data_IF_480357455538
#
_entry.id   IF_480357455538
#
_cell.length_a   1.000
_cell.length_b   1.000
_cell.length_c   1.000
_cell.angle_alpha   90.00
_cell.angle_beta   90.00
_cell.angle_gamma   90.00
#
_symmetry.space_group_name_H-M   'P 1'
#
loop_
_entity.id
_entity.type
_entity.pdbx_description
1 polymer ?
#
# COMPACT_ATOMS: atom_id res chain seq x y z
N UNK A 1 -8.07 -9.45 5.29
CA UNK A 1 -9.06 -8.54 6.44
C UNK A 1 -10.23 -8.62 5.53
N UNK A 2 -10.63 -7.86 4.29
CA UNK A 2 -11.39 -7.82 3.49
C UNK A 2 -12.77 -9.10 3.51
N UNK A 3 -12.00 -10.23 3.02
CA UNK A 3 -12.84 -11.36 2.63
C UNK A 3 -12.76 -12.42 3.92
N UNK A 4 -11.88 -12.63 4.69
CA UNK A 4 -11.37 -13.36 5.62
C UNK A 4 -11.90 -12.96 6.98
N UNK A 5 -11.94 -11.74 7.37
CA UNK A 5 -12.37 -11.08 8.56
C UNK A 5 -12.45 -10.16 8.36
N UNK A 6 -13.96 -9.71 7.61
CA UNK A 6 -13.90 -8.11 7.34
C UNK A 6 -15.01 -7.42 8.48
N UNK A 7 -15.36 -8.18 9.42
CA UNK A 7 -16.03 -7.92 10.96
C UNK A 7 -15.31 -6.75 11.39
N UNK A 8 -13.53 -7.50 11.82
CA UNK A 8 -12.60 -6.36 11.98
C UNK A 8 -12.76 -5.22 11.52
N UNK A 9 -12.90 -5.22 10.44
CA UNK A 9 -12.60 -3.88 9.69
C UNK A 9 -13.85 -3.14 9.88
N UNK A 10 -15.42 -3.91 9.97
CA UNK A 10 -16.44 -2.83 9.95
C UNK A 10 -16.20 -2.11 11.49
N UNK A 11 -15.86 -3.11 12.42
CA UNK A 11 -15.75 -2.62 13.77
C UNK A 11 -14.60 -1.49 13.72
N UNK A 12 -13.50 -1.54 13.30
CA UNK A 12 -12.61 -1.22 13.33
C UNK A 12 -13.49 0.76 12.95
N UNK A 13 -13.83 0.92 11.52
CA UNK A 13 -14.66 2.02 10.97
C UNK A 13 -15.29 2.27 11.95
N UNK A 14 -16.29 1.81 12.82
CA UNK A 14 -16.82 2.54 13.61
C UNK A 14 -16.05 2.88 15.05
N UNK A 15 -15.10 1.96 15.45
CA UNK A 15 -14.45 3.10 16.58
C UNK A 15 -13.32 4.40 16.43
N UNK A 16 -12.68 3.97 15.24
CA UNK A 16 -12.41 4.62 14.79
C UNK A 16 -12.63 6.49 13.80
N UNK A 17 -14.41 5.64 13.18
CA UNK A 17 -15.35 6.89 13.23
C UNK A 17 -15.38 7.78 14.49
N UNK A 18 -16.19 7.06 15.27
CA UNK A 18 -16.02 7.64 16.75
C UNK A 18 -14.89 8.36 17.54
N UNK A 19 -14.02 8.21 17.02
CA UNK A 19 -12.98 8.90 17.72
C UNK A 19 -12.63 10.45 16.50
N UNK A 20 -12.74 9.98 15.40
CA UNK A 20 -12.54 11.03 14.56
C UNK A 20 -13.74 12.03 14.51
N UNK A 21 -15.39 11.69 15.61
CA UNK A 21 -16.38 12.27 14.77
C UNK A 21 -17.02 12.14 13.83
N UNK A 22 -16.55 11.13 12.81
CA UNK A 22 -17.52 10.67 11.99
C UNK A 22 -18.41 10.10 12.21
N UNK A 23 -19.84 10.91 11.32
CA UNK A 23 -20.74 9.63 11.19
C UNK A 23 -21.33 8.87 9.89
N UNK A 24 -20.00 8.25 9.33
CA UNK A 24 -20.14 7.01 8.45
C UNK A 24 -18.79 6.86 7.87
N UNK A 25 -19.12 5.89 7.43
CA UNK A 25 -17.31 5.30 6.37
C UNK A 25 -17.99 4.75 5.41
N UNK A 26 -16.81 5.18 4.46
CA UNK A 26 -17.13 4.40 2.85
C UNK A 26 -15.70 3.76 2.95
N UNK A 27 -16.03 2.48 2.74
CA UNK A 27 -14.42 1.58 2.61
C UNK A 27 -15.15 1.25 0.70
N UNK A 28 -13.85 1.90 0.22
CA UNK A 28 -13.32 2.10 -0.79
C UNK A 28 -12.99 0.83 -1.24
N UNK A 29 -13.44 0.09 -2.21
CA UNK A 29 -12.82 -1.16 -2.59
C UNK A 29 -12.57 -1.06 -4.07
N UNK A 30 -11.29 -2.24 -3.95
CA UNK A 30 -10.92 -2.11 -5.66
C UNK A 30 -11.72 -3.29 -6.30
N UNK A 31 -11.81 -2.41 -7.84
CA UNK A 31 -12.73 -2.81 -8.42
C UNK A 31 -12.87 -4.52 -8.29
N UNK A 32 -11.61 -5.18 -8.72
CA UNK A 32 -10.85 -6.29 -8.98
C UNK A 32 -11.38 -7.24 -8.13
N UNK A 33 -11.95 -6.85 -7.09
CA UNK A 33 -11.94 -7.39 -5.59
C UNK A 33 -13.77 -7.80 -5.25
N UNK A 34 -14.00 -8.87 -6.64
CA UNK A 34 -15.18 -9.07 -6.39
C UNK A 34 -15.84 -9.87 -5.34
N UNK A 35 -15.17 -10.61 -5.06
CA UNK A 35 -15.39 -11.45 -4.26
C UNK A 35 -15.40 -11.26 -2.71
N UNK A 36 -14.31 -10.21 -2.68
CA UNK A 36 -13.94 -9.72 -1.09
C UNK A 36 -14.95 -8.54 -0.76
N UNK A 37 -15.50 -7.98 -1.88
CA UNK A 37 -16.46 -6.81 -1.79
C UNK A 37 -18.07 -7.47 -1.50
N UNK A 38 -18.03 -8.78 -2.13
CA UNK A 38 -19.25 -9.64 -1.40
C UNK A 38 -19.22 -10.01 -0.20
N UNK A 39 -18.14 -10.64 0.38
CA UNK A 39 -17.54 -10.91 1.86
C UNK A 39 -17.98 -9.89 2.54
N UNK A 40 -17.37 -8.28 2.04
CA UNK A 40 -17.18 -7.26 3.16
C UNK A 40 -19.07 -6.79 3.03
N UNK A 41 -19.72 -7.14 2.06
CA UNK A 41 -21.49 -5.82 2.00
C UNK A 41 -21.80 -7.32 3.22
N UNK A 42 -21.96 -9.03 2.83
CA UNK A 42 -22.75 -9.72 4.01
C UNK A 42 -22.32 -9.15 5.18
N UNK A 43 -20.89 -8.88 5.18
CA UNK A 43 -20.69 -8.47 7.03
C UNK A 43 -21.05 -7.22 7.32
N UNK A 44 -20.87 -6.00 6.65
CA UNK A 44 -21.72 -4.84 6.58
C UNK A 44 -23.23 -5.32 7.18
N UNK A 45 -24.30 -6.07 6.17
CA UNK A 45 -25.55 -6.42 6.38
C UNK A 45 -25.82 -7.15 7.54
N UNK A 46 -24.97 -8.61 7.56
CA UNK A 46 -24.70 -8.65 9.67
C UNK A 46 -24.75 -7.44 10.31
N UNK A 47 -24.00 -6.71 10.47
CA UNK A 47 -24.02 -5.66 11.57
C UNK A 47 -25.01 -4.84 11.64
N UNK A 48 -25.57 -4.33 10.32
CA UNK A 48 -26.56 -3.61 10.58
C UNK A 48 -28.12 -4.50 11.26
N UNK A 49 -28.29 -5.56 10.76
CA UNK A 49 -28.60 -6.79 11.11
C UNK A 49 -28.72 -6.72 12.82
N UNK A 50 -28.16 -7.00 13.28
CA UNK A 50 -27.45 -6.76 14.39
C UNK A 50 -27.17 -5.95 15.10
N UNK A 51 -27.78 -4.75 14.81
CA UNK A 51 -27.88 -3.29 15.30
C UNK A 51 -26.59 -2.74 16.01
N UNK A 52 -25.01 -3.49 15.51
CA UNK A 52 -24.01 -3.10 15.60
C UNK A 52 -23.56 -1.94 15.07
N UNK A 53 -24.28 -1.71 14.12
CA UNK A 53 -24.17 -0.13 13.34
C UNK A 53 -24.84 0.19 12.57
N UNK A 54 -25.27 1.58 12.07
CA UNK A 54 -26.42 2.36 11.72
C UNK A 54 -26.56 3.02 12.48
N UNK A 55 -28.33 3.76 12.35
CA UNK A 55 -28.80 4.79 13.28
C UNK A 55 -29.93 3.98 14.83
N UNK A 56 -29.87 4.58 16.14
CA UNK A 56 -29.90 4.03 17.21
C UNK A 56 -29.25 2.81 16.95
N UNK A 57 -28.00 2.16 16.54
CA UNK A 57 -27.34 1.31 17.33
C UNK A 57 -27.15 0.76 18.83
N UNK A 58 -26.38 -0.45 19.09
CA UNK A 58 -26.55 -0.95 20.47
C UNK A 58 -25.38 0.25 21.19
N UNK A 59 -24.55 1.08 20.38
CA UNK A 59 -23.29 2.03 20.72
C UNK A 59 -23.42 3.06 21.25
N UNK A 60 -24.99 3.58 20.93
CA UNK A 60 -25.70 4.68 20.97
C UNK A 60 -24.96 5.89 20.28
N UNK A 61 -23.84 5.72 19.48
CA UNK A 61 -23.52 6.36 18.58
C UNK A 61 -23.89 5.94 16.72
N UNK A 62 -24.82 7.04 16.23
CA UNK A 62 -24.92 6.62 15.18
C UNK A 62 -24.00 6.98 13.93
N UNK A 63 -23.76 5.61 13.30
CA UNK A 63 -22.58 5.71 12.63
C UNK A 63 -22.75 4.62 11.35
N UNK A 64 -23.60 5.38 10.26
CA UNK A 64 -23.37 3.94 8.76
C UNK A 64 -21.99 3.61 7.84
N UNK A 65 -22.00 3.03 7.88
CA UNK A 65 -21.04 1.98 7.23
C UNK A 65 -21.77 1.63 5.41
N UNK A 66 -20.96 2.37 4.35
CA UNK A 66 -21.33 1.94 2.82
C UNK A 66 -19.63 1.60 2.40
N UNK A 67 -20.46 0.33 1.51
CA UNK A 67 -19.32 -0.20 0.54
C UNK A 67 -19.23 0.26 -1.01
N UNK A 68 -18.03 1.48 -1.57
CA UNK A 68 -18.32 1.68 -2.62
C UNK A 68 -16.84 0.60 -3.16
N UNK A 69 -16.89 0.05 -4.62
CA UNK A 69 -15.64 -0.01 -5.28
C UNK A 69 -15.43 0.78 -6.98
N UNK A 70 -14.22 0.86 -6.69
CA UNK A 70 -13.59 1.33 -8.30
C UNK A 70 -13.81 0.60 -9.56
N UNK A 71 -12.88 0.46 -10.14
CA UNK A 71 -13.24 -0.12 -11.65
C UNK A 71 -11.90 -0.05 -12.25
N UNK A 72 -10.49 -0.19 -11.42
CA UNK A 72 -8.99 -0.83 -12.11
C UNK A 72 -8.51 -0.45 -12.17
N UNK A 73 -8.32 1.01 -11.22
CA UNK A 73 -7.29 2.35 -11.59
C UNK A 73 -6.34 1.99 -10.55
N UNK A 74 -5.14 2.05 -10.47
CA UNK A 74 -4.32 2.07 -8.94
C UNK A 74 -4.32 3.90 -8.42
N UNK A 75 -4.35 4.32 -9.58
CA UNK A 75 -4.47 5.54 -8.88
C UNK A 75 -5.52 6.34 -7.92
N UNK A 76 -7.05 5.35 -8.15
CA UNK A 76 -7.68 5.70 -7.03
C UNK A 76 -7.63 5.32 -6.01
N UNK A 77 -6.27 4.31 -5.45
CA UNK A 77 -5.94 4.05 -4.41
C UNK A 77 -5.26 5.04 -3.67
N UNK A 78 -4.66 6.27 -4.52
CA UNK A 78 -4.01 8.03 -3.74
C UNK A 78 -5.28 8.22 -2.87
N UNK A 79 -4.78 8.66 -1.62
CA UNK A 79 -5.77 9.31 -0.78
C UNK A 79 -6.76 10.60 -1.33
N UNK A 80 -6.28 11.35 -2.22
CA UNK A 80 -7.50 12.17 -2.44
C UNK A 80 -8.21 12.30 -4.27
N UNK A 81 -7.23 11.19 -4.86
CA UNK A 81 -7.55 10.45 -6.02
C UNK A 81 -9.03 9.57 -5.87
N UNK A 82 -9.06 8.74 -4.47
CA UNK A 82 -9.77 8.35 -4.24
C UNK A 82 -11.22 8.90 -3.46
N UNK A 83 -11.19 9.98 -2.78
CA UNK A 83 -12.49 10.99 -2.82
C UNK A 83 -13.48 11.24 -4.02
N UNK A 84 -12.24 11.56 -5.30
CA UNK A 84 -12.63 12.40 -6.14
C UNK A 84 -13.41 11.08 -6.94
N UNK A 85 -13.06 9.78 -7.19
CA UNK A 85 -13.53 8.70 -7.65
C UNK A 85 -14.82 8.55 -6.91
N UNK A 86 -14.84 8.58 -5.48
CA UNK A 86 -15.98 8.09 -5.15
C UNK A 86 -16.90 9.61 -4.61
N UNK A 87 -16.51 10.73 -5.06
CA UNK A 87 -17.84 11.37 -5.69
C UNK A 87 -18.03 11.20 -6.92
N UNK A 88 -17.76 10.34 -7.85
CA UNK A 88 -18.31 9.66 -9.39
C UNK A 88 -17.63 10.85 -10.49
N UNK A 89 -16.65 11.26 -9.83
CA UNK A 89 -15.52 11.85 -10.82
C UNK A 89 -14.29 11.30 -11.31
N UNK A 90 -13.61 11.27 -12.11
CA UNK A 90 -12.37 10.58 -12.86
C UNK A 90 -11.01 10.94 -11.35
N UNK A 91 -10.89 10.00 -11.67
CA UNK A 91 -9.72 8.91 -10.32
C UNK A 91 -8.37 10.21 -10.62
N UNK A 92 -8.49 11.52 -10.66
CA UNK A 92 -7.28 12.46 -10.55
C UNK A 92 -7.37 13.13 -9.38
N UNK A 93 -5.80 13.00 -8.84
CA UNK A 93 -6.01 13.59 -7.35
C UNK A 93 -6.10 15.18 -6.95
N UNK A 94 -6.08 15.79 -5.71
CA UNK A 94 -6.46 16.90 -5.46
C UNK A 94 -4.99 17.73 -5.05
N UNK A 95 -4.68 18.86 -5.89
CA UNK A 95 -3.66 19.52 -5.71
C UNK A 95 -3.75 19.71 -3.75
N UNK A 96 -2.89 19.59 -3.06
CA UNK A 96 -2.83 19.80 -2.01
C UNK A 96 -1.76 21.65 -1.61
N UNK A 97 -2.54 22.19 -0.96
CA UNK A 97 -4.23 22.65 -0.33
C UNK A 97 -4.97 22.57 -0.91
N UNK A 98 -5.82 22.65 -1.02
CA UNK A 98 -6.23 21.68 0.79
C UNK A 98 -6.43 20.15 1.02
N UNK A 99 -5.84 20.03 2.32
CA UNK A 99 -5.96 18.79 2.67
C UNK A 99 -7.44 17.93 3.11
N UNK A 100 -7.49 16.83 2.54
CA UNK A 100 -8.87 16.08 3.53
C UNK A 100 -9.37 16.13 4.26
N UNK A 101 -8.09 16.29 5.81
CA UNK A 101 -8.86 16.49 6.99
C UNK A 101 -9.71 17.78 7.22
N UNK A 102 -9.54 18.97 6.12
CA UNK A 102 -10.25 20.06 5.95
C UNK A 102 -11.55 19.78 5.29
N UNK A 103 -10.86 19.44 4.09
CA UNK A 103 -12.34 19.85 2.38
C UNK A 103 -11.89 18.41 1.77
N UNK A 104 -12.62 17.25 2.51
CA UNK A 104 -12.27 16.12 1.43
C UNK A 104 -13.63 15.75 0.94
N UNK A 105 -14.35 14.28 1.69
CA UNK A 105 -15.21 13.96 0.81
C UNK A 105 -16.57 14.78 0.66
N UNK A 106 -16.97 14.96 -0.60
CA UNK A 106 -18.56 15.52 -0.91
C UNK A 106 -18.25 17.30 -0.05
N UNK A 107 -16.52 17.69 0.07
CA UNK A 107 -16.04 19.20 1.03
C UNK A 107 -16.28 19.08 2.19
N UNK A 108 -16.29 17.80 3.05
CA UNK A 108 -16.34 17.11 4.67
C UNK A 108 -15.11 17.11 4.80
N UNK A 109 -14.81 17.14 6.31
CA UNK A 109 -13.93 16.78 6.75
C UNK A 109 -13.38 15.73 6.75
N UNK A 110 -12.51 14.80 6.31
CA UNK A 110 -12.31 13.42 5.75
C UNK A 110 -11.04 13.19 5.83
N UNK A 111 -10.37 11.68 6.48
CA UNK A 111 -8.94 10.92 6.76
C UNK A 111 -9.20 9.58 5.79
N UNK A 112 -8.43 9.43 5.11
CA UNK A 112 -8.00 8.55 4.54
C UNK A 112 -7.12 7.24 4.83
N UNK A 113 -7.30 5.93 5.08
CA UNK A 113 -6.87 5.15 5.92
C UNK A 113 -6.72 3.95 5.27
N UNK A 114 -5.65 3.38 5.24
CA UNK A 114 -5.37 1.89 4.76
C UNK A 114 -6.44 1.08 5.55
N UNK A 115 -7.03 -0.22 5.07
CA UNK A 115 -7.74 -0.91 5.43
C UNK A 115 -6.93 -1.96 7.14
N UNK A 116 -5.77 -1.90 7.00
CA UNK A 116 -5.08 -2.58 7.91
C UNK A 116 -5.38 -1.83 8.97
N UNK A 117 -4.98 -0.09 9.02
CA UNK A 117 -4.72 0.69 10.35
C UNK A 117 -5.89 0.99 10.68
N UNK A 118 -7.16 0.73 9.72
CA UNK A 118 -8.35 0.53 10.69
C UNK A 118 -8.50 -0.47 11.21
N UNK A 119 -8.70 -1.66 10.51
CA UNK A 119 -8.58 -3.20 11.20
C UNK A 119 -7.91 -3.44 12.73
N UNK A 120 -6.72 -2.99 12.95
CA UNK A 120 -6.18 -2.92 13.77
C UNK A 120 -6.71 -2.22 15.19
N UNK A 121 -7.43 -1.60 15.25
CA UNK A 121 -7.92 0.03 15.99
C UNK A 121 -8.21 -0.68 16.84
N UNK A 122 -9.99 -1.57 16.66
CA UNK A 122 -9.89 -2.22 18.01
C UNK A 122 -9.18 -2.91 18.67
N UNK A 123 -8.60 -3.88 18.55
CA UNK A 123 -7.53 -4.68 19.18
C UNK A 123 -6.36 -3.96 19.50
N UNK A 124 -6.21 -2.98 19.39
CA UNK A 124 -5.17 -1.52 19.71
C UNK A 124 -5.81 -1.51 20.97
N UNK A 125 -6.82 -1.55 21.33
CA UNK A 125 -7.51 -0.28 22.44
C UNK A 125 -8.13 -1.69 23.35
N UNK A 126 -8.41 -2.97 22.85
CA UNK A 126 -8.68 -3.94 23.90
C UNK A 126 -7.49 -4.17 24.43
N UNK A 127 -6.26 -4.51 23.78
CA UNK A 127 -5.36 -5.40 24.62
C UNK A 127 -4.51 -3.81 25.05
N UNK A 128 -4.33 -2.60 24.81
CA UNK A 128 -4.25 -1.52 25.23
C UNK A 128 -2.44 -1.18 24.44
N UNK A 129 -2.73 0.36 24.52
CA UNK A 129 -0.97 0.82 23.32
C UNK A 129 -0.12 0.16 23.88
N UNK A 130 -0.12 0.33 25.08
CA UNK A 130 1.51 -0.28 25.77
C UNK A 130 1.65 -1.82 25.13
N UNK A 131 0.80 -2.71 24.90
CA UNK A 131 1.06 -3.70 24.22
C UNK A 131 1.40 -4.12 22.98
N UNK A 132 0.73 -3.10 21.78
CA UNK A 132 0.75 -2.71 20.48
C UNK A 132 2.19 -2.24 20.65
N UNK A 133 2.78 -1.30 21.59
CA UNK A 133 4.09 -0.58 21.25
C UNK A 133 5.12 -1.24 21.83
N UNK A 134 5.28 -2.64 22.19
CA UNK A 134 5.93 -3.23 22.17
C UNK A 134 6.38 -4.32 21.73
N UNK A 135 6.04 -4.34 20.00
CA UNK A 135 6.29 -5.18 19.50
C UNK A 135 7.26 -4.02 18.37
N UNK A 136 8.16 -4.09 17.92
CA UNK A 136 9.02 -3.43 17.32
C UNK A 136 10.17 -2.35 17.61
N UNK A 137 10.90 -1.73 16.68
CA UNK A 137 11.83 -0.73 17.25
C UNK A 137 10.96 0.78 17.59
N UNK A 138 11.36 1.66 18.18
CA UNK A 138 11.50 3.06 18.74
C UNK A 138 10.65 3.73 17.13
N UNK A 139 9.55 4.70 17.21
CA UNK A 139 9.01 4.91 15.85
C UNK A 139 8.15 3.84 14.89
N UNK A 140 8.43 2.60 15.22
CA UNK A 140 8.63 1.61 14.03
C UNK A 140 7.99 0.76 14.86
N UNK A 141 6.24 1.49 15.47
CA UNK A 141 5.95 0.09 16.39
C UNK A 141 4.88 -0.97 15.80
N UNK A 142 4.69 -1.68 16.84
CA UNK A 142 3.32 -2.62 16.07
C UNK A 142 3.79 -3.92 15.45
N UNK A 143 2.53 -4.52 14.70
CA UNK A 143 2.80 -5.82 13.76
C UNK A 143 2.52 -5.08 12.20
N UNK A 144 2.59 -5.68 11.50
CA UNK A 144 2.65 -5.77 9.77
C UNK A 144 2.36 -6.74 9.54
N UNK A 145 1.39 -6.46 8.35
CA UNK A 145 0.53 -7.65 7.37
C UNK A 145 1.69 -7.63 5.96
N UNK A 146 2.67 -9.15 6.24
CA UNK A 146 4.01 -8.53 5.01
C UNK A 146 2.97 -9.45 4.12
N UNK A 147 3.42 -9.25 2.68
CA UNK A 147 3.08 -9.58 1.56
C UNK A 147 4.32 -10.03 0.82
N UNK A 148 4.64 -11.18 0.61
CA UNK A 148 6.20 -11.85 0.35
C UNK A 148 5.54 -12.62 -0.83
N UNK A 149 6.19 -11.92 -1.94
CA UNK A 149 6.20 -12.45 -3.46
C UNK A 149 7.39 -12.30 -4.16
N UNK A 150 7.29 -12.85 -5.60
CA UNK A 150 9.09 -13.38 -6.23
C UNK A 150 9.28 -14.36 -5.85
N UNK A 151 10.54 -13.94 -6.03
CA UNK A 151 11.68 -15.53 -5.93
C UNK A 151 11.87 -15.81 -4.52
N UNK A 152 10.72 -16.69 -4.00
CA UNK A 152 10.85 -17.26 -2.61
C UNK A 152 10.43 -18.38 -2.93
N UNK A 153 11.03 -19.70 -2.36
CA UNK A 153 10.07 -21.02 -2.09
C UNK A 153 8.85 -20.94 -2.24
N UNK A 154 8.28 -20.57 -0.68
CA UNK A 154 6.72 -20.75 -0.69
C UNK A 154 6.20 -18.64 -0.72
N UNK A 155 5.98 -18.14 -1.52
CA UNK A 155 5.16 -16.86 -1.34
C UNK A 155 3.95 -16.78 -0.59
N UNK A 156 3.99 -16.02 0.05
CA UNK A 156 2.83 -15.63 1.19
C UNK A 156 2.18 -14.33 1.91
N UNK A 157 1.40 -14.43 2.27
CA UNK A 157 1.24 -12.99 3.36
C UNK A 157 0.64 -13.36 4.87
N UNK A 158 1.53 -12.94 5.43
CA UNK A 158 1.52 -13.44 7.03
C UNK A 158 1.54 -11.67 7.87
N UNK A 159 1.23 -12.30 9.41
CA UNK A 159 1.15 -10.78 10.41
C UNK A 159 2.66 -11.09 11.17
N UNK A 160 3.38 -9.99 11.10
CA UNK A 160 4.83 -10.23 11.89
C UNK A 160 5.04 -9.15 12.28
N UNK A 161 5.73 -9.04 13.85
CA UNK A 161 6.19 -7.43 14.20
C UNK A 161 6.92 -7.02 13.20
N UNK A 162 6.89 -5.65 13.32
CA UNK A 162 7.66 -4.79 12.51
C UNK A 162 9.25 -4.62 12.65
N UNK A 163 10.12 -4.65 12.52
CA UNK A 163 11.48 -4.50 12.45
C UNK A 163 11.88 -5.97 12.84
N UNK A 164 11.00 -6.71 12.42
CA UNK A 164 12.00 -8.51 12.19
C UNK A 164 13.77 -8.40 10.64
N UNK A 165 14.22 -9.08 11.10
CA UNK A 165 15.21 -8.79 9.76
C UNK A 165 14.95 -9.38 8.21
N UNK A 166 15.29 -9.15 7.81
CA UNK A 166 14.91 -9.52 6.63
C UNK A 166 14.69 -11.20 6.32
N UNK A 167 16.48 -11.34 6.71
CA UNK A 167 16.84 -12.95 6.37
C UNK A 167 15.42 -13.66 7.68
N UNK A 168 15.29 -13.42 8.36
CA UNK A 168 14.30 -13.99 9.65
C UNK A 168 13.03 -14.18 9.28
N UNK A 169 12.63 -12.86 8.67
CA UNK A 169 11.21 -13.01 8.04
C UNK A 169 11.32 -14.31 6.38
N UNK A 170 12.28 -14.06 5.80
CA UNK A 170 12.03 -15.32 4.79
C UNK A 170 12.32 -16.36 5.37
N UNK A 171 13.33 -16.95 6.49
CA UNK A 171 13.27 -17.94 6.59
C UNK A 171 12.40 -18.77 6.95
N UNK A 172 11.97 -17.87 8.09
CA UNK A 172 10.72 -18.41 9.27
C UNK A 172 9.27 -18.80 7.95
N UNK A 173 9.13 -17.82 7.15
CA UNK A 173 7.36 -17.54 6.52
C UNK A 173 7.29 -17.89 5.18
N UNK A 174 8.49 -18.03 4.38
CA UNK A 174 8.98 -18.17 3.13
C UNK A 174 9.27 -19.24 2.56
N UNK A 175 9.85 -20.41 3.43
CA UNK A 175 11.32 -21.08 3.49
C UNK A 175 12.32 -20.61 3.01
N UNK A 176 13.01 -19.57 2.54
CA UNK A 176 13.96 -19.29 2.09
C UNK A 176 14.22 -18.35 0.76
N UNK A 177 15.04 -18.02 0.26
CA UNK A 177 15.12 -17.73 -1.26
C UNK A 177 14.84 -18.70 -2.28
N UNK A 178 14.71 -18.70 -3.44
CA UNK A 178 14.34 -19.86 -4.40
C UNK A 178 15.83 -20.12 -4.79
N UNK A 179 16.53 -20.95 -4.16
CA UNK A 179 18.15 -21.86 -4.96
C UNK A 179 19.31 -21.07 -3.81
N UNK A 180 18.88 -20.73 -2.43
CA UNK A 180 19.07 -20.33 -1.27
C UNK A 180 19.61 -18.60 -1.16
N UNK A 181 20.68 -18.30 0.06
CA UNK A 181 20.86 -16.78 -0.30
C UNK A 181 21.70 -16.08 -0.84
N UNK A 182 22.54 -17.49 -1.38
CA UNK A 182 23.50 -16.74 -2.89
C UNK A 182 23.01 -16.46 -3.58
N UNK A 183 22.17 -17.69 -4.00
CA UNK A 183 21.04 -16.49 -5.04
C UNK A 183 19.97 -14.96 -5.47
N UNK A 184 19.72 -14.84 -4.16
CA UNK A 184 19.67 -13.50 -3.89
C UNK A 184 19.91 -12.30 -4.55
N UNK A 185 19.72 -11.34 -5.11
CA UNK A 185 19.96 -10.52 -6.21
C UNK A 185 19.45 -8.92 -5.83
N UNK A 186 18.13 -8.80 -5.50
CA UNK A 186 17.95 -7.91 -5.04
C UNK A 186 15.98 -7.86 -4.59
N UNK A 187 15.62 -6.83 -3.75
CA UNK A 187 14.09 -7.06 -3.32
C UNK A 187 13.71 -5.47 -3.18
N UNK A 188 12.62 -5.52 -3.38
CA UNK A 188 12.27 -4.07 -3.43
C UNK A 188 10.85 -4.43 -1.81
N UNK A 189 11.14 -3.89 -0.99
CA UNK A 189 10.47 -4.00 0.45
C UNK A 189 9.25 -3.71 0.71
N UNK A 190 8.81 -2.98 -0.01
CA UNK A 190 7.45 -2.01 0.51
C UNK A 190 6.41 -2.03 -0.69
N UNK A 191 6.73 -3.10 -1.77
CA UNK A 191 5.64 -2.91 -2.69
C UNK A 191 6.31 -2.01 -3.86
N UNK A 192 5.49 -2.20 -5.26
CA UNK A 192 6.11 -1.28 -6.31
C UNK A 192 6.50 0.76 -6.15
N UNK A 193 5.86 1.29 -5.51
CA UNK A 193 6.73 2.30 -5.28
C UNK A 193 7.80 2.88 -4.23
N UNK A 194 8.81 1.66 -4.33
CA UNK A 194 9.72 1.55 -3.33
C UNK A 194 10.98 1.42 -4.53
N UNK A 195 12.28 2.17 -4.71
CA UNK A 195 13.38 1.64 -4.49
C UNK A 195 13.80 0.12 -4.44
N UNK A 196 14.88 -0.47 -5.36
CA UNK A 196 15.15 -1.62 -5.06
C UNK A 196 16.19 -1.70 -4.19
N UNK A 197 16.81 -2.34 -3.24
CA UNK A 197 18.01 -2.77 -2.68
C UNK A 197 18.55 -3.55 -2.68
N UNK A 198 19.96 -3.56 -2.83
CA UNK A 198 20.91 -4.66 -3.25
C UNK A 198 21.10 -5.91 -2.46
N UNK A 199 20.77 -7.07 -2.70
CA UNK A 199 21.22 -8.17 -1.29
C UNK A 199 21.99 -7.78 -0.51
N UNK A 200 23.08 -7.36 -0.56
CA UNK A 200 24.23 -7.23 0.63
C UNK A 200 23.78 -6.26 1.39
N UNK A 201 22.94 -5.37 1.35
CA UNK A 201 22.11 -4.16 2.29
C UNK A 201 20.67 -5.04 2.53
N UNK A 202 20.18 -5.29 2.07
CA UNK A 202 19.05 -6.14 2.36
C UNK A 202 18.38 -7.32 3.48
N UNK A 203 20.19 -8.07 3.27
CA UNK A 203 19.70 -9.53 3.82
C UNK A 203 19.31 -9.59 5.48
N UNK A 204 20.83 -8.40 5.85
CA UNK A 204 20.28 -8.33 7.43
C UNK A 204 19.51 -7.12 7.49
N UNK A 205 19.00 -6.63 7.14
CA UNK A 205 18.20 -5.03 7.44
C UNK A 205 17.00 -5.56 8.05
N UNK A 206 16.60 -4.46 9.13
CA UNK A 206 15.24 -4.57 9.86
C UNK A 206 14.20 -4.12 8.72
N UNK A 207 12.93 -5.21 8.91
CA UNK A 207 11.72 -4.54 7.88
C UNK A 207 10.88 -3.94 8.89
N UNK A 208 11.33 -2.07 8.54
CA UNK A 208 10.76 -1.05 9.39
C UNK A 208 10.94 0.09 8.41
N UNK A 209 9.89 0.99 8.77
CA UNK A 209 10.16 2.58 7.76
C UNK A 209 11.60 3.07 8.19
N UNK A 210 12.30 3.36 9.03
CA UNK A 210 13.12 3.67 9.06
C UNK A 210 14.41 3.23 8.85
N UNK A 211 14.50 2.03 9.11
CA UNK A 211 15.95 1.34 8.51
C UNK A 211 15.92 1.22 6.65
N UNK A 212 14.38 0.98 6.33
CA UNK A 212 14.44 0.65 5.05
C UNK A 212 14.58 2.15 4.54
N UNK A 213 14.35 3.76 5.11
CA UNK A 213 14.56 4.65 4.60
C UNK A 213 15.84 5.04 4.71
N UNK A 214 17.06 4.29 5.24
CA UNK A 214 18.82 5.09 5.67
C UNK A 214 18.96 3.73 4.42
N UNK A 215 18.53 2.94 3.70
CA UNK A 215 18.80 2.08 2.63
C UNK A 215 18.57 2.88 1.42
N UNK A 216 17.75 4.01 1.27
CA UNK A 216 17.55 5.11 0.72
C UNK A 216 15.92 4.07 -0.74
N UNK A 217 15.47 3.39 0.57
CA UNK A 217 13.98 2.66 0.43
C UNK A 217 13.16 3.18 0.98
N UNK A 218 12.25 2.20 1.26
CA UNK A 218 10.71 2.25 2.12
C UNK A 218 10.11 1.25 2.40
N UNK A 219 9.70 1.11 3.68
CA UNK A 219 8.42 -0.16 3.62
C UNK A 219 7.37 -0.04 3.11
N UNK A 220 6.76 0.98 2.51
CA UNK A 220 5.37 1.20 2.29
C UNK A 220 4.40 0.33 2.52
N UNK A 221 3.91 -0.54 1.38
CA UNK A 221 2.53 -1.73 1.74
C UNK A 221 3.42 -2.73 2.99
N UNK A 222 4.83 -2.94 3.17
CA UNK A 222 5.33 -4.44 3.33
C UNK A 222 5.12 -5.31 2.14
N UNK A 223 4.73 -5.03 0.84
CA UNK A 223 4.30 -6.28 -0.16
C UNK A 223 6.09 -5.98 -0.65
N UNK A 224 6.60 -7.14 0.07
CA UNK A 224 8.47 -7.34 -0.50
C UNK A 224 7.69 -8.32 -2.17
N UNK A 225 8.90 -8.02 -2.66
CA UNK A 225 8.81 -8.55 -3.93
C UNK A 225 10.39 -8.95 -4.16
N UNK A 226 10.90 -10.49 -4.18
CA UNK A 226 12.13 -10.75 -3.90
C UNK A 226 12.38 -11.44 -5.62
N UNK A 227 13.45 -10.73 -5.60
CA UNK A 227 14.53 -11.33 -7.08
C UNK A 227 15.26 -11.72 -6.73
N UNK A 228 15.39 -13.06 -7.65
CA UNK A 228 17.29 -14.09 -7.62
C UNK A 228 17.92 -13.53 -8.89
N UNK A 229 19.21 -14.01 -8.59
CA UNK A 229 19.82 -13.89 -9.85
C UNK A 229 19.82 -14.35 -11.45
N UNK A 230 18.39 -15.19 -11.20
CA UNK A 230 17.83 -15.71 -12.96
C UNK A 230 16.60 -14.72 -13.28
N UNK A 231 16.55 -13.35 -12.65
CA UNK A 231 15.90 -12.65 -13.13
C UNK A 231 16.24 -11.40 -13.71
N UNK A 232 16.01 -10.99 -15.03
CA UNK A 232 16.46 -9.69 -15.45
C UNK A 232 15.91 -8.49 -14.99
N UNK A 233 16.33 -7.95 -13.71
CA UNK A 233 16.42 -6.91 -13.01
C UNK A 233 15.79 -5.82 -13.42
N UNK A 234 16.41 -5.35 -14.63
CA UNK A 234 16.44 -4.49 -15.72
C UNK A 234 15.07 -4.51 -16.60
N UNK A 235 14.41 -5.73 -16.88
CA UNK A 235 13.41 -6.40 -17.47
C UNK A 235 12.30 -5.69 -16.43
N UNK A 236 12.39 -6.27 -14.98
CA UNK A 236 11.39 -6.58 -14.16
C UNK A 236 10.96 -4.31 -13.92
N UNK A 237 12.28 -3.99 -13.80
CA UNK A 237 12.14 -2.51 -13.27
C UNK A 237 11.44 -1.69 -14.70
N UNK A 238 11.52 -2.23 -16.00
CA UNK A 238 10.65 -1.85 -17.26
C UNK A 238 9.21 -2.00 -17.35
N UNK A 239 9.09 -3.37 -16.84
CA UNK A 239 7.92 -4.06 -16.63
C UNK A 239 6.94 -2.89 -15.49
N UNK A 240 7.41 -2.55 -14.34
CA UNK A 240 7.36 -1.42 -13.20
C UNK A 240 7.25 -0.24 -13.44
N UNK A 241 7.56 0.20 -14.36
CA UNK A 241 7.95 1.60 -14.98
C UNK A 241 7.14 1.54 -16.36
N UNK A 242 6.20 0.36 -16.94
CA UNK A 242 4.97 0.38 -17.41
C UNK A 242 3.74 0.41 -17.02
N UNK A 243 3.65 0.17 -16.27
CA UNK A 243 2.67 -0.16 -14.64
C UNK A 243 2.16 0.99 -14.58
N UNK A 244 3.20 2.37 -13.96
CA UNK A 244 3.24 3.42 -13.74
C UNK A 244 2.62 4.19 -14.90
N UNK A 245 3.00 4.03 -16.41
CA UNK A 245 2.34 4.59 -17.17
C UNK A 245 1.26 4.26 -17.65
N UNK A 246 0.92 2.86 -17.61
CA UNK A 246 -0.48 2.41 -17.55
C UNK A 246 -1.42 2.90 -16.74
N UNK A 247 -1.12 3.07 -15.54
CA UNK A 247 -2.09 3.07 -14.27
C UNK A 247 -1.63 4.87 -14.13
N UNK A 248 -1.32 5.75 -14.81
CA UNK A 248 -0.91 7.26 -14.64
C UNK A 248 -2.37 7.99 -15.41
N UNK A 249 -3.09 8.53 -13.75
CA UNK A 249 -4.43 9.18 -14.44
C UNK A 249 -4.09 10.44 -15.54
N UNK A 250 -2.81 11.27 -15.80
CA UNK A 250 -2.63 11.78 -16.89
C UNK A 250 -3.08 12.99 -16.56
N UNK A 251 -3.18 13.53 -15.15
CA UNK A 251 -3.52 14.70 -15.12
C UNK A 251 -2.00 15.86 -15.22
N UNK A 252 -1.10 15.63 -14.48
CA UNK A 252 -0.11 16.49 -14.19
C UNK A 252 1.05 15.75 -15.16
N UNK A 253 1.81 17.02 -16.10
CA UNK A 253 2.72 16.90 -16.95
C UNK A 253 4.12 15.86 -16.59
N UNK A 254 4.18 16.00 -15.86
CA UNK A 254 5.91 15.70 -15.41
C UNK A 254 5.49 14.13 -15.12
N UNK A 255 4.60 13.61 -14.77
CA UNK A 255 3.91 12.11 -14.27
C UNK A 255 3.31 11.50 -16.03
N UNK A 256 2.52 12.44 -16.34
CA UNK A 256 2.23 11.88 -17.80
C UNK A 256 2.64 11.49 -18.50
N UNK A 257 3.80 12.62 -18.92
CA UNK A 257 4.88 12.37 -19.86
C UNK A 257 6.40 11.57 -19.93
N UNK A 258 6.20 12.02 -17.95
CA UNK A 258 7.42 11.32 -17.70
C UNK A 258 7.83 10.22 -17.78
N UNK A 259 6.31 9.29 -17.11
CA UNK A 259 6.40 8.22 -17.29
C UNK A 259 6.38 6.97 -18.24
N UNK A 260 6.06 7.88 -19.51
CA UNK A 260 6.29 7.23 -20.74
C UNK A 260 7.40 7.24 -21.05
N UNK A 261 8.17 8.25 -21.15
CA UNK A 261 9.54 8.78 -21.24
C UNK A 261 10.08 7.33 -20.57
N UNK A 262 10.42 7.07 -19.11
CA UNK A 262 11.28 6.83 -18.15
C UNK A 262 11.13 4.88 -18.91
N UNK A 263 9.49 4.59 -18.96
CA UNK A 263 9.07 3.14 -19.80
C UNK A 263 10.21 3.21 -21.34
N UNK A 264 9.56 4.03 -21.90
CA UNK A 264 10.97 3.96 -23.12
C UNK A 264 12.11 3.88 -22.65
N UNK A 265 13.26 4.21 -22.21
CA UNK A 265 14.23 4.48 -21.81
C UNK A 265 14.47 3.27 -21.35
N UNK A 266 13.62 2.64 -19.81
CA UNK A 266 13.72 1.24 -19.60
C UNK A 266 13.90 0.44 -20.73
N UNK A 267 12.93 0.22 -21.75
CA UNK A 267 12.75 -0.48 -22.69
C UNK A 267 13.93 -1.06 -23.83
N UNK A 268 14.49 0.38 -23.78
CA UNK A 268 15.94 0.29 -24.65
C UNK A 268 17.40 -0.62 -23.96
N UNK A 269 16.89 -0.27 -22.24
CA UNK A 269 18.11 -0.60 -21.27
C UNK A 269 17.93 -1.74 -21.87
N UNK A 270 17.05 -2.43 -21.55
CA UNK A 270 16.55 -4.32 -21.74
C UNK A 270 17.11 -4.77 -22.99
N UNK A 271 16.87 -3.98 -24.07
CA UNK A 271 17.20 -4.44 -25.14
C UNK A 271 19.09 -4.29 -26.33
N UNK A 272 19.46 -3.40 -25.04
CA UNK A 272 21.10 -3.13 -24.92
C UNK A 272 20.63 -1.76 -26.37
N UNK A 273 20.10 -1.55 -26.36
CA UNK A 273 19.69 0.12 -27.31
C UNK A 273 19.83 1.31 -26.56
N UNK A 274 19.97 1.20 -25.79
CA UNK A 274 20.25 2.59 -24.91
C UNK A 274 21.69 3.12 -24.99
N UNK A 275 22.25 4.33 -24.74
CA UNK A 275 23.71 4.88 -24.33
C UNK A 275 24.41 4.73 -23.40
N UNK A 276 25.26 4.91 -22.69
CA UNK A 276 25.19 5.03 -21.16
C UNK A 276 25.29 6.18 -20.63
N UNK A 277 25.55 7.56 -20.99
CA UNK A 277 25.11 8.38 -21.15
C UNK A 277 23.78 8.77 -20.56
N UNK A 278 22.99 8.08 -21.06
CA UNK A 278 21.32 7.96 -20.76
C UNK A 278 20.65 7.06 -19.24
N UNK A 279 21.55 6.41 -18.72
CA UNK A 279 21.63 6.36 -17.17
C UNK A 279 21.50 7.56 -16.42
N UNK A 280 22.59 8.23 -16.59
CA UNK A 280 22.23 9.88 -16.00
C UNK A 280 21.44 10.15 -16.29
N UNK A 281 21.04 10.50 -17.63
CA UNK A 281 19.59 11.41 -18.18
C UNK A 281 18.54 10.41 -17.32
N UNK A 282 18.03 9.27 -17.46
CA UNK A 282 17.17 8.57 -16.62
C UNK A 282 16.82 8.73 -15.50
N UNK A 283 17.79 8.81 -14.60
CA UNK A 283 18.64 9.56 -13.27
C UNK A 283 17.68 10.97 -13.16
N UNK A 284 18.07 11.85 -14.00
CA UNK A 284 17.60 13.33 -14.37
C UNK A 284 16.17 13.68 -14.49
N UNK A 285 15.81 12.85 -15.19
CA UNK A 285 14.78 12.62 -15.81
C UNK A 285 13.66 11.97 -14.13
N UNK A 286 13.90 11.28 -13.79
CA UNK A 286 13.56 10.57 -12.54
C UNK A 286 13.57 11.84 -11.44
N UNK A 287 14.09 12.46 -10.85
CA UNK A 287 14.26 13.53 -10.32
C UNK A 287 13.45 15.12 -10.54
N UNK A 288 12.97 15.41 -11.85
CA UNK A 288 12.44 16.20 -12.57
C UNK A 288 11.02 15.58 -12.10
N UNK A 289 10.50 14.16 -12.45
CA UNK A 289 9.15 13.95 -12.25
C UNK A 289 9.24 14.56 -10.85
N UNK A 290 10.02 13.29 -9.85
CA UNK A 290 9.71 13.45 -8.09
C UNK A 290 9.61 14.81 -7.97
N UNK A 291 8.57 15.35 -6.81
CA UNK A 291 8.58 16.67 -6.27
C UNK A 291 7.52 17.63 -7.30
N UNK A 292 7.62 16.89 -8.74
CA UNK A 292 6.44 18.19 -9.23
C UNK A 292 5.40 17.17 -9.91
N UNK A 293 5.17 16.63 -9.32
CA UNK A 293 3.63 15.47 -9.85
C UNK A 293 2.70 16.27 -8.74
N UNK A 294 1.29 15.70 -9.08
CA UNK A 294 0.24 16.25 -7.47
C UNK A 294 0.31 14.99 -7.18
#
# INVERSE_FOLDING_TARGET
ILRNDPHTLVEGALVAGFAMGAVAAYIYVRGEFIREREALQRAIDEAYAAKLIGKNNTSGYDFDVYMHHGAGAYICGEETALLESLEGKKGQPRLKPPFPANVGLYGCPTTVNNVESIAVAPTILRRGAAWFSSFGRPNNAGTKLFCVSGHVNNPCTFEEAMSIPFRELIETHCGGIRGGWDNLLAVIPGGASVPLVPAEQIIDAPMDFDALRDLKSGLGTAAVIVMDKSTDVVKAIARLSYFYKHESCGQCTPCREGTGWMWRVMERLVRGEAQKREIDMLLDVTKQVEGHTI
#
